data_IF_119382784971
#
_entry.id   IF_119382784971
#
_cell.length_a   1.000
_cell.length_b   1.000
_cell.length_c   1.000
_cell.angle_alpha   90.00
_cell.angle_beta   90.00
_cell.angle_gamma   90.00
#
_symmetry.space_group_name_H-M   'P 1'
#
loop_
_entity.id
_entity.type
_entity.pdbx_description
1 polymer ?
#
# COMPACT_ATOMS: atom_id res chain seq x y z
N UNK A 1 -8.66 -31.15 -6.77
CA UNK A 1 -8.62 -30.53 -5.18
C UNK A 1 -6.70 -30.12 -4.68
N UNK A 2 -6.37 -31.29 -4.96
CA UNK A 2 -4.60 -30.75 -4.55
C UNK A 2 -3.77 -29.82 -5.46
N UNK A 3 -4.11 -29.87 -6.55
CA UNK A 3 -3.72 -28.58 -7.51
C UNK A 3 -3.98 -26.86 -6.78
N UNK A 4 -5.57 -27.17 -6.41
CA UNK A 4 -6.12 -26.03 -6.06
C UNK A 4 -5.25 -25.73 -4.20
N UNK A 5 -5.03 -26.86 -3.79
CA UNK A 5 -4.17 -26.51 -2.06
C UNK A 5 -2.85 -26.05 -2.31
N UNK A 6 -2.41 -26.85 -3.28
CA UNK A 6 -0.84 -25.94 -4.18
C UNK A 6 -0.96 -24.51 -4.45
N UNK A 7 -2.11 -23.88 -5.55
CA UNK A 7 -2.41 -22.80 -5.52
C UNK A 7 -2.33 -21.51 -4.22
N UNK A 8 -3.64 -22.77 -3.04
CA UNK A 8 -3.51 -21.06 -2.11
C UNK A 8 -2.42 -21.02 -1.51
N UNK A 9 -1.45 -22.27 -1.16
CA UNK A 9 -0.25 -22.30 -0.47
C UNK A 9 0.73 -21.35 -0.95
N UNK A 10 0.90 -21.03 -2.66
CA UNK A 10 1.88 -20.27 -2.98
C UNK A 10 1.11 -18.66 -3.08
N UNK A 11 0.04 -18.52 -3.42
CA UNK A 11 -0.68 -17.27 -2.57
C UNK A 11 -0.62 -16.91 -1.28
N UNK A 12 -0.56 -17.93 0.13
CA UNK A 12 -0.03 -17.51 1.08
C UNK A 12 1.33 -16.72 0.92
N UNK A 13 1.67 -17.44 0.25
CA UNK A 13 3.71 -17.35 0.47
C UNK A 13 4.03 -15.76 -0.27
N UNK A 14 3.32 -15.98 -1.54
CA UNK A 14 3.47 -14.86 -1.98
C UNK A 14 2.76 -13.39 -1.53
N UNK A 15 1.50 -13.40 -0.57
CA UNK A 15 1.44 -12.40 0.15
C UNK A 15 2.31 -12.17 1.15
N UNK A 16 2.72 -13.12 1.69
CA UNK A 16 3.47 -12.85 2.40
C UNK A 16 5.11 -12.22 2.38
N UNK A 17 5.62 -12.78 1.61
CA UNK A 17 6.33 -12.09 0.67
C UNK A 17 6.32 -10.28 0.64
N UNK A 18 4.87 -9.99 -0.18
CA UNK A 18 4.53 -8.59 0.03
C UNK A 18 4.56 -8.07 1.47
N UNK A 19 4.05 -8.71 2.36
CA UNK A 19 4.47 -8.15 3.30
C UNK A 19 5.23 -7.77 4.22
N UNK A 20 6.02 -8.45 3.59
CA UNK A 20 7.68 -8.49 4.10
C UNK A 20 8.32 -7.50 3.46
N UNK A 21 8.15 -6.94 2.02
CA UNK A 21 8.56 -5.95 1.80
C UNK A 21 7.99 -4.41 1.74
N UNK A 22 6.33 -4.81 2.30
CA UNK A 22 5.96 -3.52 2.69
C UNK A 22 7.07 -3.25 3.90
N UNK A 23 7.04 -3.98 5.52
CA UNK A 23 8.14 -4.05 6.44
C UNK A 23 8.85 -3.42 6.14
N UNK A 24 9.85 -4.36 5.02
CA UNK A 24 10.85 -2.84 4.64
C UNK A 24 10.98 -2.13 3.85
N UNK A 25 9.93 -1.55 3.18
CA UNK A 25 9.99 -0.38 2.46
C UNK A 25 9.64 0.90 4.14
N UNK A 26 9.30 0.33 4.96
CA UNK A 26 8.89 1.26 6.05
C UNK A 26 9.98 2.09 6.72
N UNK A 27 10.97 0.78 6.61
CA UNK A 27 12.59 1.07 7.42
C UNK A 27 12.76 2.32 6.53
N UNK A 28 13.31 2.08 5.05
CA UNK A 28 13.59 2.64 4.10
C UNK A 28 13.14 4.29 4.06
N UNK A 29 11.76 4.31 3.84
CA UNK A 29 10.96 5.85 4.43
C UNK A 29 11.37 6.25 5.28
N UNK A 30 11.69 5.75 6.55
CA UNK A 30 12.35 6.23 7.46
C UNK A 30 13.31 6.52 7.42
N UNK A 31 14.28 6.23 6.74
CA UNK A 31 15.77 6.85 6.34
C UNK A 31 16.17 7.79 4.64
N UNK A 32 14.85 7.71 4.01
CA UNK A 32 14.96 8.61 3.25
C UNK A 32 15.66 8.07 2.23
N UNK A 33 16.25 7.01 1.68
CA UNK A 33 16.89 6.07 1.34
C UNK A 33 16.43 5.75 -0.36
N UNK A 34 16.48 7.19 -1.13
CA UNK A 34 15.42 7.11 -2.46
C UNK A 34 15.89 5.70 -3.27
N UNK A 35 17.15 5.66 -3.57
CA UNK A 35 17.89 4.50 -4.37
C UNK A 35 16.91 3.06 -4.24
N UNK A 36 16.87 3.05 -2.59
CA UNK A 36 16.48 1.32 -2.37
C UNK A 36 15.15 1.53 -2.00
N UNK A 37 14.38 3.04 -2.28
CA UNK A 37 12.80 2.88 -2.64
C UNK A 37 12.46 2.30 -4.11
N UNK A 38 13.57 2.69 -4.89
CA UNK A 38 13.07 2.74 -6.19
C UNK A 38 13.45 0.94 -6.46
N UNK A 39 13.96 0.34 -6.01
CA UNK A 39 14.50 -0.80 -6.29
C UNK A 39 13.83 -2.05 -4.96
N UNK A 40 13.19 -1.55 -4.31
CA UNK A 40 11.85 -2.42 -3.67
C UNK A 40 10.53 -2.04 -4.07
N UNK A 41 10.21 -0.95 -5.08
CA UNK A 41 9.18 -0.76 -5.84
C UNK A 41 9.04 -1.80 -6.69
N UNK A 42 10.13 -1.96 -7.60
CA UNK A 42 10.55 -2.79 -8.69
C UNK A 42 10.03 -4.42 -8.19
N UNK A 43 10.90 -5.01 -7.00
CA UNK A 43 10.21 -6.09 -6.42
C UNK A 43 8.63 -6.40 -5.96
N UNK A 44 8.16 -5.23 -5.70
CA UNK A 44 6.64 -5.52 -5.52
C UNK A 44 5.65 -5.65 -6.88
N UNK A 45 6.55 -4.67 -7.87
CA UNK A 45 5.98 -4.94 -9.17
C UNK A 45 6.02 -6.48 -9.92
N UNK A 46 6.70 -7.10 -9.69
CA UNK A 46 7.46 -8.75 -9.63
C UNK A 46 6.27 -9.31 -8.79
N UNK A 47 6.41 -9.37 -7.79
CA UNK A 47 5.32 -9.90 -6.50
C UNK A 47 4.10 -9.63 -7.31
N UNK A 48 3.21 -8.47 -7.44
CA UNK A 48 2.11 -8.28 -7.90
C UNK A 48 1.62 -8.81 -9.07
N UNK A 49 2.26 -8.77 -10.23
CA UNK A 49 2.16 -9.72 -11.18
C UNK A 49 2.54 -11.40 -11.11
N UNK A 50 2.86 -12.05 -10.15
CA UNK A 50 2.96 -13.07 -9.32
C UNK A 50 1.48 -13.45 -9.07
N UNK A 51 0.87 -12.78 -8.17
CA UNK A 51 0.03 -12.45 -7.37
C UNK A 51 -1.49 -12.59 -8.38
N UNK A 52 -0.86 -12.04 -8.99
CA UNK A 52 -2.42 -11.69 -10.11
C UNK A 52 -2.32 -13.36 -11.27
N UNK A 53 -1.00 -13.42 -11.49
CA UNK A 53 -1.18 -15.00 -12.36
C UNK A 53 -1.90 -16.05 -11.54
N UNK A 54 -0.93 -16.08 -10.12
CA UNK A 54 -1.92 -16.96 -9.33
C UNK A 54 -2.86 -17.13 -9.01
N UNK A 55 -3.69 -15.88 -9.01
CA UNK A 55 -5.18 -16.01 -8.70
C UNK A 55 -5.84 -15.83 -9.62
N UNK A 56 -5.81 -15.51 -11.03
CA UNK A 56 -5.93 -15.82 -11.96
C UNK A 56 -5.99 -17.65 -11.92
N UNK A 57 -5.05 -18.45 -12.09
CA UNK A 57 -5.03 -19.47 -11.83
C UNK A 57 -5.76 -20.19 -11.10
N UNK A 58 -6.06 -19.89 -9.70
CA UNK A 58 -6.76 -20.06 -8.46
C UNK A 58 -8.62 -19.89 -9.39
N UNK A 59 -8.82 -19.06 -9.92
CA UNK A 59 -9.87 -18.51 -10.48
C UNK A 59 -10.40 -19.74 -11.26
N UNK A 60 -9.41 -20.33 -12.22
CA UNK A 60 -9.82 -21.45 -13.56
C UNK A 60 -9.93 -22.56 -12.90
N UNK A 61 -9.14 -23.02 -12.03
CA UNK A 61 -8.97 -24.64 -11.23
C UNK A 61 -10.32 -24.52 -10.06
N UNK A 62 -11.10 -23.18 -9.63
CA UNK A 62 -12.40 -23.44 -8.45
C UNK A 62 -13.58 -23.43 -9.31
N UNK A 63 -13.74 -23.02 -10.96
CA UNK A 63 -14.21 -23.04 -11.93
C UNK A 63 -14.77 -24.27 -12.58
N UNK A 64 -13.36 -25.03 -12.91
CA UNK A 64 -13.24 -26.31 -13.18
C UNK A 64 -13.61 -26.99 -12.29
N UNK A 65 -13.66 -27.20 -11.03
CA UNK A 65 -14.15 -27.88 -10.22
C UNK A 65 -15.32 -28.06 -9.83
N UNK A 66 -16.18 -26.81 -10.29
CA UNK A 66 -17.59 -26.38 -9.71
C UNK A 66 -18.28 -26.98 -11.18
N UNK A 67 -18.14 -26.74 -12.34
CA UNK A 67 -17.80 -27.16 -13.53
C UNK A 67 -17.99 -28.91 -13.80
N UNK A 68 -17.39 -29.85 -12.83
CA UNK A 68 -17.01 -31.02 -12.82
C UNK A 68 -18.09 -31.33 -11.84
N UNK A 69 -18.65 -30.97 -10.99
CA UNK A 69 -19.83 -31.01 -9.73
C UNK A 69 -21.19 -30.50 -10.41
N UNK A 70 -21.39 -30.09 -11.55
CA UNK A 70 -22.34 -29.97 -12.45
C UNK A 70 -23.22 -28.34 -11.91
N UNK A 71 -22.44 -27.00 -11.27
CA UNK A 71 -22.36 -26.10 -10.85
C UNK A 71 -21.74 -24.50 -11.26
N UNK A 72 -22.02 -23.95 -12.29
CA UNK A 72 -21.50 -22.52 -12.43
C UNK A 72 -21.93 -21.74 -11.52
N UNK A 73 -20.34 -21.12 -10.92
CA UNK A 73 -19.93 -20.33 -9.76
C UNK A 73 -19.64 -19.14 -10.66
N UNK A 74 -20.50 -18.05 -10.35
CA UNK A 74 -20.18 -16.46 -10.97
C UNK A 74 -19.03 -16.45 -10.62
N UNK A 75 -18.53 -16.05 -9.30
CA UNK A 75 -17.32 -15.27 -8.92
C UNK A 75 -16.06 -16.30 -8.43
N UNK A 76 -16.78 -17.79 -8.84
CA UNK A 76 -15.27 -18.61 -8.47
C UNK A 76 -14.11 -18.24 -7.10
N UNK A 77 -15.55 -17.83 -6.12
CA UNK A 77 -14.84 -17.50 -5.09
C UNK A 77 -14.68 -18.97 -3.97
N UNK A 78 -13.62 -18.89 -3.14
CA UNK A 78 -13.34 -20.15 -2.28
C UNK A 78 -14.60 -20.40 -0.86
N UNK A 79 -15.70 -19.07 -0.64
CA UNK A 79 -16.94 -19.21 -0.35
C UNK A 79 -17.69 -20.35 -0.73
N UNK A 80 -18.25 -19.92 -2.09
CA UNK A 80 -18.61 -20.62 -2.64
C UNK A 80 -18.47 -21.96 -2.90
N UNK A 81 -16.81 -22.18 -3.30
CA UNK A 81 -16.65 -23.25 -3.01
C UNK A 81 -17.05 -24.34 -1.59
N UNK A 82 -16.53 -23.72 -0.98
CA UNK A 82 -16.90 -24.26 0.82
C UNK A 82 -18.57 -24.56 0.82
N UNK A 83 -19.07 -23.59 0.54
CA UNK A 83 -20.58 -24.40 0.33
C UNK A 83 -20.81 -25.50 -0.64
N UNK A 84 -20.46 -25.61 -1.66
CA UNK A 84 -20.57 -26.73 -2.25
C UNK A 84 -19.91 -28.06 -2.16
N UNK A 85 -19.03 -27.89 -0.96
CA UNK A 85 -18.07 -28.93 -0.79
C UNK A 85 -19.26 -29.57 -0.10
N UNK A 86 -19.02 -31.21 0.06
CA UNK A 86 -19.88 -31.99 1.10
C UNK A 86 -19.16 -32.56 2.32
N UNK A 87 -17.77 -33.07 1.84
CA UNK A 87 -16.59 -33.36 2.99
C UNK A 87 -16.37 -32.31 3.94
N UNK A 88 -16.73 -32.86 5.22
CA UNK A 88 -16.14 -31.92 6.59
C UNK A 88 -14.76 -31.31 6.78
N UNK A 89 -14.22 -32.16 6.51
CA UNK A 89 -12.71 -32.31 6.49
C UNK A 89 -12.02 -31.10 5.09
N UNK A 90 -12.30 -31.16 4.48
CA UNK A 90 -11.98 -30.35 3.05
C UNK A 90 -11.85 -29.08 3.46
N UNK A 91 -13.76 -28.78 3.48
CA UNK A 91 -14.29 -27.38 4.31
C UNK A 91 -14.07 -26.58 5.12
N UNK A 92 -13.39 -27.67 5.79
CA UNK A 92 -12.65 -27.11 7.04
C UNK A 92 -10.88 -26.63 7.21
N UNK A 93 -10.05 -27.52 6.03
CA UNK A 93 -9.11 -27.35 5.44
C UNK A 93 -9.49 -25.76 4.87
N UNK A 94 -10.51 -25.49 3.35
CA UNK A 94 -10.92 -24.75 2.84
C UNK A 94 -10.65 -23.39 3.64
N UNK A 95 -11.81 -23.33 4.76
CA UNK A 95 -12.09 -22.33 5.85
C UNK A 95 -10.51 -21.80 6.07
N UNK A 96 -9.44 -22.21 6.66
CA UNK A 96 -8.56 -22.20 7.69
C UNK A 96 -7.70 -21.74 6.86
N UNK A 97 -7.64 -22.16 5.21
CA UNK A 97 -6.40 -21.33 4.30
C UNK A 97 -7.35 -19.73 3.79
N UNK A 98 -8.63 -20.22 3.59
CA UNK A 98 -9.37 -18.29 3.78
C UNK A 98 -9.47 -17.33 4.79
N UNK A 99 -9.25 -17.99 6.07
CA UNK A 99 -8.75 -16.84 7.06
C UNK A 99 -7.39 -16.86 6.78
N UNK A 100 -6.57 -17.73 6.72
CA UNK A 100 -5.03 -17.28 6.68
C UNK A 100 -5.02 -16.44 5.80
N UNK A 101 -5.13 -16.67 4.29
CA UNK A 101 -5.51 -15.40 3.81
C UNK A 101 -5.80 -13.95 4.04
N UNK A 102 -7.11 -14.12 4.62
CA UNK A 102 -7.64 -12.47 5.27
C UNK A 102 -7.03 -12.34 5.93
N UNK A 103 -6.21 -12.83 6.81
CA UNK A 103 -5.49 -12.58 8.18
C UNK A 103 -4.06 -11.64 7.29
N UNK A 104 -3.58 -11.90 6.11
CA UNK A 104 -2.14 -12.01 5.85
C UNK A 104 -2.82 -10.31 4.79
N UNK A 105 -3.89 -10.60 4.19
CA UNK A 105 -4.22 -9.35 3.25
C UNK A 105 -4.37 -8.09 4.26
N UNK A 106 -5.11 -8.83 5.05
CA UNK A 106 -5.09 -7.22 6.32
C UNK A 106 -3.78 -6.67 6.73
N UNK A 107 -2.85 -7.44 6.82
CA UNK A 107 -1.58 -7.32 7.43
C UNK A 107 -0.65 -6.35 6.25
N UNK A 108 -0.89 -6.82 5.71
CA UNK A 108 -0.34 -5.99 3.99
C UNK A 108 -1.31 -4.96 3.83
N UNK A 109 -2.58 -4.74 4.26
CA UNK A 109 -3.27 -3.37 3.79
C UNK A 109 -2.55 -2.35 4.50
N UNK A 110 -2.93 -2.70 6.21
CA UNK A 110 -2.20 -1.86 7.09
C UNK A 110 -0.57 -1.83 6.88
N UNK A 111 0.47 -2.19 6.88
CA UNK A 111 1.57 -1.70 6.35
C UNK A 111 1.63 -1.27 5.22
N UNK A 112 0.98 -1.45 4.21
CA UNK A 112 0.95 -0.28 3.19
C UNK A 112 0.02 0.75 3.31
N UNK A 113 -0.85 1.35 4.01
CA UNK A 113 -1.73 2.28 4.16
C UNK A 113 -0.77 3.14 5.49
N UNK A 114 0.18 2.39 6.24
CA UNK A 114 1.18 3.61 7.18
C UNK A 114 2.40 4.02 6.51
N UNK A 115 2.96 3.35 4.83
CA UNK A 115 3.94 3.77 3.99
C UNK A 115 2.90 4.44 3.21
N UNK A 116 2.13 4.59 2.93
CA UNK A 116 1.56 5.70 2.39
C UNK A 116 1.66 7.04 3.16
N UNK A 117 1.39 6.71 4.43
CA UNK A 117 1.27 8.21 5.58
C UNK A 117 2.82 8.30 5.48
N UNK A 118 3.39 7.73 5.76
CA UNK A 118 5.06 7.97 6.00
C UNK A 118 5.35 8.90 4.89
N UNK A 119 4.94 8.75 3.12
CA UNK A 119 5.50 9.02 2.41
C UNK A 119 4.74 10.80 2.09
N UNK A 120 3.12 10.69 2.84
CA UNK A 120 2.58 12.03 2.72
C UNK A 120 3.35 13.16 3.38
N UNK A 121 3.81 11.93 4.75
CA UNK A 121 4.83 12.84 5.85
C UNK A 121 5.85 13.64 5.70
N UNK A 122 6.86 12.83 4.78
CA UNK A 122 7.75 13.12 4.07
C UNK A 122 7.71 14.20 3.48
N UNK A 123 6.96 14.07 2.17
CA UNK A 123 6.10 15.06 1.14
C UNK A 123 5.89 16.46 1.79
N UNK A 124 4.99 16.10 2.95
CA UNK A 124 4.59 17.88 2.94
C UNK A 124 5.75 18.50 4.31
N UNK A 125 6.89 17.36 4.72
CA UNK A 125 7.84 17.63 5.39
C UNK A 125 9.14 19.08 4.09
N UNK A 126 9.08 18.39 2.93
CA UNK A 126 9.52 18.69 2.15
C UNK A 126 9.30 20.16 1.34
N UNK A 127 7.77 20.11 1.21
CA UNK A 127 7.48 20.85 0.81
C UNK A 127 7.38 21.99 2.15
N UNK A 128 6.90 22.03 3.05
CA UNK A 128 7.31 22.63 3.86
C UNK A 128 8.08 23.50 4.20
N UNK A 129 9.78 22.84 4.00
CA UNK A 129 11.00 22.91 4.06
C UNK A 129 11.27 24.03 2.60
N UNK A 130 10.75 23.70 1.24
CA UNK A 130 10.58 24.53 0.12
C UNK A 130 9.70 25.69 0.31
N UNK A 131 8.58 26.03 1.05
CA UNK A 131 7.89 26.96 1.28
C UNK A 131 8.91 27.71 2.28
N UNK A 132 9.43 27.29 3.01
CA UNK A 132 10.70 28.21 3.76
C UNK A 132 11.63 29.13 3.33
N UNK A 133 12.64 28.30 2.28
CA UNK A 133 13.74 28.79 1.56
C UNK A 133 12.93 29.42 0.68
N UNK A 134 12.17 29.39 0.10
CA UNK A 134 11.50 30.24 -1.49
C UNK A 134 10.92 31.44 -0.88
N UNK A 135 10.54 31.73 0.61
CA UNK A 135 9.83 32.53 0.81
C UNK A 135 10.85 33.81 1.75
N UNK A 136 12.17 33.46 1.26
CA UNK A 136 12.88 34.59 1.22
C UNK A 136 12.46 35.79 0.79
N UNK A 137 11.99 36.90 1.71
CA UNK A 137 11.62 37.69 1.03
C UNK A 137 12.32 38.76 0.10
N UNK A 138 11.62 38.41 -1.48
CA UNK A 138 12.70 39.44 -2.13
C UNK A 138 12.65 40.79 -1.48
N UNK A 139 14.34 41.09 -1.48
CA UNK A 139 15.37 42.11 -1.48
C UNK A 139 14.71 43.32 -1.16
N UNK A 140 14.30 43.43 -0.24
CA UNK A 140 13.66 45.40 0.20
C UNK A 140 15.09 45.69 0.44
N UNK A 141 16.19 45.69 -0.56
CA UNK A 141 17.64 46.16 -0.35
C UNK A 141 17.17 47.96 -1.10
N UNK A 142 16.63 48.35 0.38
CA UNK A 142 16.55 49.80 0.22
C UNK A 142 18.11 50.31 0.86
N UNK A 143 19.26 50.16 0.85
CA UNK A 143 20.25 50.68 1.40
C UNK A 143 20.51 52.45 0.53
N UNK A 144 19.77 53.17 1.32
CA UNK A 144 20.38 54.60 1.29
C UNK A 144 19.61 55.60 0.50
N UNK A 145 18.84 56.18 1.09
CA UNK A 145 18.42 57.81 1.22
C UNK A 145 18.34 58.22 2.47
N UNK A 146 18.45 58.63 3.40
CA UNK A 146 18.23 59.49 4.47
C UNK A 146 17.44 60.72 4.28
N UNK A 147 16.16 60.59 4.40
CA UNK A 147 15.13 61.99 4.30
C UNK A 147 14.00 61.48 4.98
N UNK A 148 14.23 62.15 6.03
CA UNK A 148 12.69 62.35 6.70
C UNK A 148 11.39 61.57 6.78
N UNK A 149 11.02 60.17 7.09
CA UNK A 149 9.81 60.72 8.28
C UNK A 149 9.47 59.33 8.11
N UNK A 150 9.71 59.07 9.36
CA UNK A 150 9.35 58.39 10.54
C UNK A 150 7.58 58.06 10.69
N UNK A 151 6.94 57.53 9.71
CA UNK A 151 5.41 56.88 9.95
C UNK A 151 5.76 55.38 10.54
N UNK A 152 5.86 55.19 11.60
CA UNK A 152 5.73 53.83 12.34
C UNK A 152 4.10 53.00 11.96
N UNK A 153 4.20 52.48 10.87
CA UNK A 153 3.71 51.52 9.96
C UNK A 153 3.08 50.24 11.01
N UNK A 154 2.34 50.31 12.11
CA UNK A 154 1.84 49.21 13.11
C UNK A 154 2.08 47.69 11.96
N UNK A 155 3.02 46.59 12.42
CA UNK A 155 2.93 45.65 11.38
C UNK A 155 1.82 44.39 12.17
N UNK A 156 1.06 44.55 11.81
CA UNK A 156 0.19 43.33 12.43
C UNK A 156 0.49 41.80 11.53
N UNK A 157 1.19 41.25 12.56
CA UNK A 157 2.11 40.05 12.29
C UNK A 157 1.01 38.77 12.56
N UNK A 158 -0.43 38.60 12.57
CA UNK A 158 -1.38 37.87 13.10
C UNK A 158 -2.38 38.16 12.26
N UNK A 159 -2.39 36.89 11.01
CA UNK A 159 -3.27 36.43 10.24
C UNK A 159 -2.62 35.03 9.76
N UNK A 160 -3.11 34.35 10.97
CA UNK A 160 -2.88 32.43 10.72
C UNK A 160 -4.27 32.59 10.48
N UNK A 161 -4.62 31.42 9.35
CA UNK A 161 -5.81 30.48 9.27
C UNK A 161 -6.87 31.85 8.52
N UNK A 162 -7.24 30.59 7.31
CA UNK A 162 -8.31 30.37 7.28
C UNK A 162 -8.05 29.44 6.01
#
# INVERSE_FOLDING_TARGET
METLYDLLDNLIQLHKAMYTLAEQKKQILIKGEIDELVAITRQEQKLIKGVTAAETARQSAVRELSSEKGFTLQEGTLAELIKLTTSAEEKQRLSTYREELSRIVGELRDANELNQQLLKQSLSFVNMTLDLITDTPEDDYIYGKPTHDIKQANRNFFNKKA
#
